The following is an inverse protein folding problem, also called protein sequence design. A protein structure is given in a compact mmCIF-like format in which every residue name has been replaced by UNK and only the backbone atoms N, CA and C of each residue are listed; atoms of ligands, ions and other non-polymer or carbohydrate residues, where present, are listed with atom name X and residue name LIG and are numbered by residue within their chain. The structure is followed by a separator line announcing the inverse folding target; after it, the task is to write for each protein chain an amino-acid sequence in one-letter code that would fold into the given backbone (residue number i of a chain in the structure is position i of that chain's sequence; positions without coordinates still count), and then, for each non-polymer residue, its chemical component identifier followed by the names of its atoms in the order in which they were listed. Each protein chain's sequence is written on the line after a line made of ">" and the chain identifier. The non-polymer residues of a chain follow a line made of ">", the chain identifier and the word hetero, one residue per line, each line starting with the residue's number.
data_IF_917726170551
#
_entry.id   IF_917726170551
#
_cell.length_a   1.000
_cell.length_b   1.000
_cell.length_c   1.000
_cell.angle_alpha   90.00
_cell.angle_beta   90.00
_cell.angle_gamma   90.00
#
_symmetry.space_group_name_H-M   'P 1'
#
loop_
_entity.id
_entity.type
_entity.pdbx_description
1 polymer ?
#
# COMPACT_ATOMS: atom_id res chain seq x y z
N UNK A 1 31.65 -10.60 54.71
CA UNK A 1 30.39 -10.84 54.09
C UNK A 1 30.83 -10.59 52.40
N UNK A 2 31.52 -11.26 51.72
CA UNK A 2 30.86 -11.25 50.09
C UNK A 2 30.12 -10.99 49.66
N UNK A 3 29.95 -9.61 49.02
CA UNK A 3 28.90 -9.58 48.17
C UNK A 3 29.17 -9.83 46.80
N UNK A 4 28.65 -10.98 46.37
CA UNK A 4 28.33 -11.51 45.09
C UNK A 4 28.22 -9.99 44.04
N UNK A 5 28.71 -9.60 43.32
CA UNK A 5 28.33 -9.01 41.80
C UNK A 5 28.03 -10.27 41.19
N UNK A 6 26.51 -10.74 41.01
CA UNK A 6 26.06 -11.58 39.47
C UNK A 6 26.80 -10.36 38.57
N UNK A 7 27.95 -10.89 37.93
CA UNK A 7 28.14 -10.28 36.35
C UNK A 7 26.73 -10.58 35.65
N UNK A 8 25.97 -9.42 35.28
CA UNK A 8 25.17 -10.10 33.77
C UNK A 8 26.17 -10.35 32.60
N UNK A 9 25.95 -11.89 32.48
CA UNK A 9 26.06 -12.54 31.56
C UNK A 9 26.05 -11.41 30.27
N UNK A 10 27.02 -11.45 29.51
CA UNK A 10 26.61 -10.46 28.18
C UNK A 10 26.81 -11.81 27.07
N UNK A 11 25.18 -12.16 27.01
CA UNK A 11 24.87 -13.12 25.86
C UNK A 11 25.37 -12.52 24.19
N UNK A 12 25.93 -13.37 24.28
CA UNK A 12 26.14 -13.19 22.76
C UNK A 12 25.18 -13.68 21.56
N UNK A 13 25.00 -13.08 20.35
CA UNK A 13 24.23 -13.25 19.26
C UNK A 13 24.14 -14.95 19.13
N UNK A 14 25.39 -15.30 19.17
CA UNK A 14 25.70 -16.64 18.69
C UNK A 14 25.35 -17.49 19.90
N UNK A 15 25.24 -17.53 21.01
CA UNK A 15 25.00 -17.93 22.28
C UNK A 15 23.49 -18.14 22.69
N UNK A 16 22.46 -17.72 21.39
CA UNK A 16 21.32 -17.88 21.16
C UNK A 16 21.00 -18.96 20.95
N UNK A 17 19.68 -19.59 21.27
CA UNK A 17 19.36 -21.15 20.69
C UNK A 17 18.69 -20.94 19.21
N UNK A 18 18.62 -21.75 18.63
CA UNK A 18 18.09 -22.15 17.24
C UNK A 18 17.04 -21.32 16.73
N UNK A 19 15.71 -21.49 17.71
CA UNK A 19 14.78 -21.09 17.86
C UNK A 19 14.62 -19.46 17.32
N UNK A 20 15.70 -19.09 18.32
CA UNK A 20 15.43 -17.29 18.64
C UNK A 20 16.17 -16.63 17.18
N UNK A 21 17.61 -17.33 16.58
CA UNK A 21 17.94 -17.26 15.56
C UNK A 21 17.21 -17.36 14.80
N UNK A 22 16.23 -18.24 14.41
CA UNK A 22 14.99 -18.48 13.07
C UNK A 22 14.36 -17.48 12.83
N UNK A 23 13.54 -16.80 14.49
CA UNK A 23 12.79 -15.87 14.64
C UNK A 23 13.38 -15.05 14.13
N UNK A 24 14.70 -14.36 14.48
CA UNK A 24 15.23 -12.97 14.45
C UNK A 24 15.25 -12.85 12.79
N UNK A 25 16.29 -13.88 11.70
CA UNK A 25 16.24 -14.07 10.65
C UNK A 25 14.76 -13.71 9.67
N UNK A 26 13.77 -14.61 10.27
CA UNK A 26 12.48 -14.51 9.50
C UNK A 26 11.92 -13.36 9.25
N UNK A 27 12.85 -12.28 10.43
CA UNK A 27 12.39 -10.51 10.12
C UNK A 27 13.38 -9.77 9.05
N UNK A 28 14.39 -10.50 9.15
CA UNK A 28 15.25 -9.78 7.88
C UNK A 28 14.79 -10.07 6.53
N UNK A 29 14.71 -8.75 5.82
CA UNK A 29 14.75 -9.64 4.20
C UNK A 29 15.93 -10.36 3.57
N UNK A 30 15.60 -11.27 2.55
CA UNK A 30 16.38 -12.28 1.91
C UNK A 30 17.98 -12.25 2.09
N UNK A 31 17.86 -10.59 1.61
CA UNK A 31 19.15 -10.05 1.27
C UNK A 31 19.89 -9.98 2.53
N UNK A 32 19.46 -9.45 3.80
CA UNK A 32 19.81 -8.65 5.09
C UNK A 32 19.93 -10.55 5.63
N UNK A 33 19.14 -11.37 5.81
CA UNK A 33 19.29 -12.87 5.99
C UNK A 33 20.77 -13.26 5.35
N UNK A 34 21.20 -13.26 4.13
CA UNK A 34 22.27 -14.10 3.48
C UNK A 34 22.96 -13.26 3.95
N UNK A 35 23.71 -11.96 4.26
CA UNK A 35 24.41 -10.76 4.69
C UNK A 35 24.66 -11.47 6.47
N UNK A 36 23.74 -11.73 7.22
CA UNK A 36 23.92 -12.50 8.29
C UNK A 36 24.18 -13.87 8.45
N UNK A 37 23.85 -14.75 7.60
CA UNK A 37 24.27 -15.77 7.30
C UNK A 37 25.90 -15.84 7.30
N UNK A 38 26.28 -14.78 6.57
CA UNK A 38 27.87 -14.77 6.57
C UNK A 38 29.04 -14.57 7.65
N UNK A 39 28.16 -13.59 8.46
CA UNK A 39 29.02 -13.24 10.31
C UNK A 39 29.40 -14.39 10.82
N UNK A 40 28.99 -15.46 10.84
CA UNK A 40 29.35 -16.57 12.18
C UNK A 40 28.53 -17.47 11.37
N UNK A 41 28.93 -19.30 12.00
CA UNK A 41 28.63 -20.43 11.87
C UNK A 41 27.15 -20.59 12.25
N UNK A 42 26.99 -20.19 13.46
CA UNK A 42 25.92 -20.41 14.22
C UNK A 42 24.32 -19.55 12.46
N UNK A 43 24.45 -18.60 13.00
CA UNK A 43 23.80 -17.69 11.50
C UNK A 43 23.24 -18.61 10.26
N UNK A 44 24.72 -19.01 9.81
CA UNK A 44 24.74 -19.46 8.59
C UNK A 44 23.88 -20.97 8.60
N UNK A 45 24.48 -21.57 9.87
CA UNK A 45 23.48 -22.90 10.29
C UNK A 45 21.65 -22.70 10.16
N UNK A 46 21.61 -21.47 10.65
CA UNK A 46 19.91 -21.52 10.92
C UNK A 46 19.31 -20.85 9.78
N UNK A 47 20.26 -19.96 9.16
CA UNK A 47 19.89 -19.56 7.52
C UNK A 47 20.01 -20.63 6.71
N UNK A 48 20.42 -21.48 6.32
CA UNK A 48 20.89 -22.66 5.73
C UNK A 48 19.50 -24.01 6.45
N UNK A 49 18.63 -23.79 7.47
CA UNK A 49 17.83 -24.04 7.92
C UNK A 49 16.59 -24.33 7.07
N UNK A 50 15.65 -25.79 6.50
CA UNK A 50 14.55 -25.84 6.54
C UNK A 50 13.20 -25.47 7.67
N UNK A 51 13.47 -25.24 8.40
CA UNK A 51 12.43 -24.46 9.46
C UNK A 51 12.72 -22.86 9.20
N UNK A 52 13.51 -21.93 8.88
CA UNK A 52 13.79 -20.65 8.22
C UNK A 52 12.18 -20.31 8.06
N UNK A 53 11.78 -20.67 6.79
CA UNK A 53 10.26 -20.67 5.50
C UNK A 53 9.20 -21.01 6.55
N UNK A 54 9.37 -22.08 7.82
CA UNK A 54 8.37 -22.47 8.81
C UNK A 54 8.27 -21.28 9.93
N UNK A 55 9.42 -20.99 10.34
CA UNK A 55 9.18 -19.72 11.34
C UNK A 55 8.56 -18.68 10.72
N UNK A 56 8.83 -17.84 9.26
CA UNK A 56 8.35 -16.84 9.08
C UNK A 56 6.89 -17.44 8.35
N UNK A 57 6.68 -18.46 8.33
CA UNK A 57 4.86 -18.98 7.92
C UNK A 57 3.82 -18.74 9.23
N UNK A 58 4.86 -19.18 10.21
CA UNK A 58 3.86 -19.40 11.41
C UNK A 58 3.40 -17.96 12.08
N UNK A 59 4.70 -17.13 11.58
CA UNK A 59 4.59 -15.93 12.08
C UNK A 59 3.43 -14.91 11.34
N UNK A 60 3.04 -15.23 10.49
CA UNK A 60 1.99 -14.85 9.21
C UNK A 60 0.86 -15.51 9.70
N UNK A 61 0.68 -16.44 10.42
CA UNK A 61 -0.46 -16.86 10.80
C UNK A 61 -0.79 -18.30 9.75
N UNK A 62 0.35 -18.38 9.23
CA UNK A 62 0.17 -19.19 7.87
C UNK A 62 -0.16 -20.41 8.63
N UNK A 63 -0.73 -22.07 8.00
CA UNK A 63 -0.35 -23.53 8.11
C UNK A 63 0.98 -23.48 7.83
N UNK A 64 1.66 -24.09 8.31
CA UNK A 64 2.61 -24.32 8.04
C UNK A 64 3.05 -25.25 6.92
N UNK A 65 3.93 -24.93 5.74
CA UNK A 65 3.97 -25.65 4.25
C UNK A 65 4.31 -26.54 4.77
N UNK A 66 3.93 -27.36 3.89
CA UNK A 66 4.39 -28.90 4.58
C UNK A 66 5.61 -29.11 4.03
N UNK A 67 6.94 -29.25 4.17
CA UNK A 67 7.91 -29.59 3.98
C UNK A 67 7.57 -31.21 3.14
N UNK A 68 7.59 -31.30 1.81
CA UNK A 68 7.77 -32.45 0.95
C UNK A 68 9.33 -33.23 1.86
N UNK A 69 9.30 -34.44 1.70
CA UNK A 69 10.56 -34.73 2.31
C UNK A 69 11.74 -34.99 1.42
N UNK A 70 11.56 -34.73 0.02
CA UNK A 70 12.26 -34.26 -1.48
C UNK A 70 12.48 -32.81 -1.42
N UNK A 71 11.97 -31.64 -0.93
CA UNK A 71 12.17 -30.51 -0.76
C UNK A 71 13.90 -29.97 -0.82
N UNK A 72 14.39 -29.74 -1.85
CA UNK A 72 15.76 -29.66 -2.43
C UNK A 72 16.02 -28.06 -1.61
N UNK A 73 17.31 -27.96 -1.47
CA UNK A 73 17.98 -26.64 -0.72
C UNK A 73 17.18 -25.72 -1.69
N UNK A 74 17.18 -25.70 -2.61
CA UNK A 74 16.97 -24.55 -3.85
C UNK A 74 15.58 -24.04 -3.84
N UNK A 75 14.43 -24.99 -3.80
CA UNK A 75 12.87 -25.16 -3.17
C UNK A 75 12.89 -24.07 -2.19
N UNK A 76 13.35 -24.57 -0.70
CA UNK A 76 13.30 -23.79 0.59
C UNK A 76 13.56 -22.66 0.21
N UNK A 77 14.98 -22.18 -0.32
CA UNK A 77 14.95 -20.87 -0.52
C UNK A 77 14.20 -19.90 -1.51
N UNK A 78 13.54 -20.97 -2.26
CA UNK A 78 12.23 -19.85 -2.99
C UNK A 78 11.52 -19.98 -2.49
N UNK A 79 10.70 -20.54 -1.59
CA UNK A 79 9.77 -20.70 -0.49
C UNK A 79 9.79 -19.66 0.39
N UNK A 80 11.21 -18.96 1.04
CA UNK A 80 11.39 -18.09 1.77
C UNK A 80 11.25 -16.58 1.27
N UNK A 81 11.94 -16.67 -0.23
CA UNK A 81 11.79 -15.26 -0.84
C UNK A 81 10.39 -14.95 -0.89
N UNK A 82 9.34 -16.43 -2.01
CA UNK A 82 7.87 -16.29 -2.03
C UNK A 82 6.97 -15.97 -0.46
N UNK A 83 7.03 -16.41 0.53
CA UNK A 83 6.43 -15.99 1.95
C UNK A 83 6.99 -14.59 2.12
N UNK A 84 8.59 -14.05 1.67
CA UNK A 84 8.88 -12.99 2.08
C UNK A 84 8.29 -11.69 1.09
N UNK A 85 8.08 -11.91 -0.07
CA UNK A 85 6.66 -11.46 -1.09
C UNK A 85 5.72 -11.28 -0.51
N UNK A 86 5.20 -12.24 -0.34
CA UNK A 86 3.67 -11.88 -0.22
C UNK A 86 3.62 -11.61 1.16
N UNK A 87 4.50 -11.42 2.23
CA UNK A 87 4.35 -10.53 3.48
C UNK A 87 4.50 -8.71 2.58
N UNK A 88 5.53 -8.44 2.05
CA UNK A 88 5.30 -7.37 1.51
C UNK A 88 4.41 -6.75 0.77
N UNK A 89 3.25 -7.54 0.13
CA UNK A 89 2.16 -7.34 -0.36
C UNK A 89 1.03 -6.92 0.46
N UNK A 90 1.64 -6.96 2.01
CA UNK A 90 0.04 -7.06 2.78
C UNK A 90 0.06 -5.36 2.89
N UNK A 91 -1.27 -5.24 3.33
CA UNK A 91 -1.78 -3.84 3.63
C UNK A 91 -2.61 -3.18 2.18
N UNK A 92 -2.70 -1.73 2.11
CA UNK A 92 -3.45 -1.36 1.10
C UNK A 92 -2.63 -0.08 0.37
N UNK A 93 -3.26 -0.75 -0.85
CA UNK A 93 -1.96 -0.15 -2.16
C UNK A 93 -3.40 1.04 -2.71
N UNK A 94 -2.89 1.78 -3.48
CA UNK A 94 -3.43 2.91 -4.30
C UNK A 94 -3.17 2.27 -5.90
N UNK A 95 -3.57 2.24 -6.75
CA UNK A 95 -3.80 2.80 -7.84
C UNK A 95 -3.29 3.35 -8.89
N UNK A 96 -2.20 3.94 -9.45
CA UNK A 96 -1.91 4.95 -10.46
C UNK A 96 -2.84 4.98 -11.39
N UNK A 97 -3.10 6.27 -11.95
CA UNK A 97 -4.20 6.89 -12.80
C UNK A 97 -3.58 6.51 -13.98
N UNK A 98 -4.66 5.70 -14.96
CA UNK A 98 -4.52 5.24 -16.22
C UNK A 98 -5.06 5.64 -16.93
N UNK A 99 -4.92 6.22 -18.48
CA UNK A 99 -5.66 6.68 -19.21
C UNK A 99 -7.35 6.01 -19.63
N UNK A 100 -7.50 5.26 -19.03
CA UNK A 100 -8.52 3.93 -19.45
C UNK A 100 -9.27 3.40 -18.68
N UNK A 101 -8.83 3.80 -16.82
CA UNK A 101 -10.07 3.05 -15.73
C UNK A 101 -10.98 3.80 -15.39
N UNK A 102 -12.04 3.34 -15.13
CA UNK A 102 -13.46 3.55 -14.83
C UNK A 102 -13.23 2.72 -13.21
N UNK A 103 -11.92 2.02 -13.02
CA UNK A 103 -11.95 1.08 -11.61
C UNK A 103 -11.56 1.67 -10.12
N UNK A 104 -11.82 0.84 -9.10
CA UNK A 104 -11.79 1.51 -7.93
C UNK A 104 -10.06 1.61 -7.78
N UNK A 105 -9.87 2.89 -7.11
CA UNK A 105 -8.41 2.81 -6.92
C UNK A 105 -7.69 2.64 -5.95
N UNK A 106 -8.26 1.90 -4.85
CA UNK A 106 -7.97 1.32 -3.97
C UNK A 106 -8.30 -0.76 -3.84
N UNK A 107 -6.89 -0.88 -3.40
CA UNK A 107 -6.30 -2.56 -3.45
C UNK A 107 -5.92 -2.72 -1.81
N UNK A 108 -6.69 -3.92 -1.55
CA UNK A 108 -6.16 -4.48 0.15
C UNK A 108 -5.87 -6.31 -0.29
N UNK A 109 -4.59 -6.06 0.27
CA UNK A 109 -3.86 -7.44 0.22
C UNK A 109 -4.43 -7.65 1.66
N UNK A 110 -4.84 -9.16 2.07
CA UNK A 110 -5.08 -9.81 2.93
C UNK A 110 -5.00 -11.32 2.86
N UNK A 111 -4.64 -12.01 4.12
CA UNK A 111 -4.63 -13.27 3.77
C UNK A 111 -6.09 -13.74 3.95
N UNK A 112 -6.09 -14.53 3.06
CA UNK A 112 -7.69 -15.55 2.59
C UNK A 112 -7.59 -16.98 3.19
N UNK A 113 -8.66 -17.78 3.51
CA UNK A 113 -8.48 -18.79 4.08
C UNK A 113 -7.28 -19.90 3.07
N UNK A 114 -6.85 -21.24 3.50
CA UNK A 114 -6.06 -21.91 2.90
C UNK A 114 -4.48 -21.17 2.42
N UNK A 115 -4.17 -20.15 3.36
CA UNK A 115 -2.85 -19.89 3.14
C UNK A 115 -2.65 -18.87 1.78
N UNK A 116 -3.60 -18.70 0.85
CA UNK A 116 -3.55 -17.52 -0.10
C UNK A 116 -3.80 -16.07 0.22
N UNK A 117 -2.91 -15.44 -0.54
CA UNK A 117 -3.35 -13.92 -0.09
C UNK A 117 -4.01 -13.08 -1.26
N UNK A 118 -5.05 -12.52 -0.71
CA UNK A 118 -6.28 -12.52 -1.49
C UNK A 118 -6.21 -10.76 -2.01
N UNK A 119 -6.19 -10.29 -2.91
CA UNK A 119 -6.40 -8.75 -3.15
C UNK A 119 -7.59 -8.30 -3.25
N UNK A 120 -8.48 -7.54 -2.90
CA UNK A 120 -9.74 -7.26 -3.03
C UNK A 120 -9.34 -5.28 -3.61
N UNK A 121 -10.35 -5.00 -4.34
CA UNK A 121 -10.92 -3.90 -5.13
C UNK A 121 -11.58 -2.91 -3.46
N UNK A 122 -11.39 -2.09 -3.54
CA UNK A 122 -11.94 -0.87 -2.63
C UNK A 122 -12.82 0.20 -3.29
N UNK A 123 -14.24 0.05 -2.93
CA UNK A 123 -14.85 0.97 -3.52
C UNK A 123 -16.33 1.93 -2.50
N UNK A 124 -16.33 2.51 -2.50
CA UNK A 124 -17.32 3.04 -1.79
C UNK A 124 -18.67 2.36 -2.08
N UNK A 125 -19.60 1.69 -0.96
CA UNK A 125 -20.63 1.33 -0.95
C UNK A 125 -21.45 2.49 -1.55
N UNK A 126 -22.46 2.02 -2.60
CA UNK A 126 -23.72 2.93 -3.20
C UNK A 126 -24.75 2.83 -1.80
N UNK A 127 -24.92 2.04 -0.97
CA UNK A 127 -25.76 2.37 0.57
C UNK A 127 -24.85 2.34 1.66
N UNK A 128 -24.71 3.58 2.39
CA UNK A 128 -24.09 3.84 3.62
C UNK A 128 -22.70 4.22 3.44
N UNK A 129 -22.43 4.23 4.60
CA UNK A 129 -20.71 4.69 4.89
C UNK A 129 -20.08 3.11 5.27
N UNK A 130 -20.60 2.16 4.28
CA UNK A 130 -19.59 0.74 3.92
C UNK A 130 -19.11 1.10 2.97
N UNK A 131 -17.98 -0.56 3.12
CA UNK A 131 -16.66 -0.19 1.80
C UNK A 131 -17.37 -1.39 1.52
N UNK A 132 -17.57 -1.78 -0.05
CA UNK A 132 -17.50 -2.23 -0.64
C UNK A 132 -16.28 -3.60 -1.39
N UNK A 133 -16.13 -4.21 -0.75
CA UNK A 133 -14.97 -5.14 -1.72
C UNK A 133 -15.34 -5.85 -2.81
N UNK A 134 -14.84 -6.05 -3.41
CA UNK A 134 -14.67 -6.97 -4.56
C UNK A 134 -13.65 -8.10 -5.16
N UNK A 135 -13.56 -8.95 -5.45
CA UNK A 135 -11.98 -9.85 -5.64
C UNK A 135 -11.24 -9.59 -7.19
N UNK A 136 -9.71 -9.03 -6.70
CA UNK A 136 -9.22 -9.03 -7.79
C UNK A 136 -8.52 -10.26 -8.03
N UNK A 137 -6.87 -10.23 -7.53
CA UNK A 137 -5.90 -11.18 -7.56
C UNK A 137 -5.93 -12.15 -6.64
N UNK A 138 -5.97 -13.34 -6.61
CA UNK A 138 -5.55 -14.11 -6.01
C UNK A 138 -3.74 -14.32 -5.94
N UNK A 139 -3.10 -14.82 -4.78
CA UNK A 139 -1.67 -15.32 -4.93
C UNK A 139 -1.43 -16.73 -3.90
N UNK A 140 -0.90 -17.55 -4.41
CA UNK A 140 -0.61 -18.40 -3.55
C UNK A 140 0.76 -19.07 -3.71
N UNK A 141 1.47 -19.99 -3.11
CA UNK A 141 2.60 -20.67 -3.24
C UNK A 141 2.27 -21.77 -3.97
N UNK A 142 3.16 -22.01 -5.11
CA UNK A 142 2.86 -23.52 -5.38
C UNK A 142 4.25 -24.75 -4.90
N UNK A 143 3.99 -25.79 -4.92
CA UNK A 143 4.87 -26.92 -4.45
C UNK A 143 6.18 -26.73 -4.86
N UNK A 144 6.33 -26.29 -5.88
CA UNK A 144 7.90 -25.65 -6.45
C UNK A 144 8.75 -24.12 -5.36
N UNK A 145 7.62 -23.93 -4.12
CA UNK A 145 8.19 -23.01 -3.56
C UNK A 145 7.89 -21.50 -4.11
N UNK A 146 7.25 -21.26 -5.90
CA UNK A 146 7.06 -19.97 -6.76
C UNK A 146 5.96 -19.55 -6.44
N UNK A 147 5.57 -18.49 -6.51
CA UNK A 147 4.39 -17.72 -6.19
C UNK A 147 3.59 -17.67 -7.77
N UNK A 148 2.66 -17.93 -7.57
CA UNK A 148 1.46 -17.87 -8.36
C UNK A 148 0.43 -16.76 -8.07
N UNK A 149 0.00 -16.08 -9.14
CA UNK A 149 -1.11 -15.25 -9.11
C UNK A 149 -2.30 -15.24 -9.93
N UNK A 150 -3.30 -15.15 -9.81
CA UNK A 150 -4.43 -15.15 -10.78
C UNK A 150 -5.62 -14.41 -10.70
N UNK A 151 -5.91 -13.27 -11.68
CA UNK A 151 -7.19 -12.19 -11.51
C UNK A 151 -8.13 -13.52 -12.21
N UNK A 152 -9.39 -14.34 -11.20
CA UNK A 152 -10.06 -14.94 -11.98
C UNK A 152 -9.63 -16.48 -12.35
N UNK A 153 -9.54 -16.90 -13.29
CA UNK A 153 -8.93 -17.71 -13.87
C UNK A 153 -7.84 -17.40 -14.92
N UNK A 154 -7.44 -16.00 -14.88
CA UNK A 154 -6.62 -15.55 -15.77
C UNK A 154 -4.96 -15.17 -14.68
N UNK A 155 -3.81 -16.14 -15.62
CA UNK A 155 -2.41 -16.05 -14.56
C UNK A 155 -2.51 -14.71 -14.84
N UNK A 156 -1.50 -14.35 -13.64
CA UNK A 156 -1.45 -12.31 -13.92
C UNK A 156 0.19 -12.25 -13.08
N UNK A 157 1.26 -11.51 -13.56
CA UNK A 157 2.29 -11.74 -12.99
C UNK A 157 2.06 -9.95 -12.01
N UNK A 158 2.53 -10.33 -10.21
CA UNK A 158 2.69 -9.33 -9.63
C UNK A 158 3.89 -8.73 -9.48
N UNK A 159 4.82 -7.50 -10.32
CA UNK A 159 6.25 -7.65 -10.12
C UNK A 159 5.93 -6.00 -9.38
N UNK A 160 7.75 -6.46 -8.63
CA UNK A 160 8.16 -5.37 -7.39
C UNK A 160 8.99 -4.49 -8.40
N UNK A 161 8.44 -3.01 -8.25
CA UNK A 161 9.15 -1.73 -9.04
C UNK A 161 9.67 -1.09 -7.32
N UNK A 162 10.82 -1.44 -7.17
CA UNK A 162 11.32 -1.06 -5.81
C UNK A 162 10.42 -1.62 -4.57
N UNK A 163 10.08 -0.60 -3.39
CA UNK A 163 9.64 -1.01 -2.21
C UNK A 163 8.13 -0.88 -2.41
N UNK A 164 7.99 0.46 -2.50
CA UNK A 164 6.67 0.61 -2.34
C UNK A 164 5.51 0.52 -3.58
N UNK A 165 6.37 0.25 -4.71
CA UNK A 165 5.53 -0.20 -6.28
C UNK A 165 5.26 -1.54 -6.31
N UNK A 166 4.04 -1.67 -7.00
CA UNK A 166 3.66 -2.94 -8.09
C UNK A 166 3.72 -3.01 -9.22
N UNK A 167 3.42 -3.01 -9.91
CA UNK A 167 3.09 -3.78 -11.46
C UNK A 167 2.69 -4.97 -11.66
N UNK A 168 1.46 -5.15 -11.82
CA UNK A 168 0.44 -6.20 -12.12
C UNK A 168 0.11 -6.60 -13.50
N UNK A 169 0.27 -7.42 -14.41
CA UNK A 169 0.13 -7.48 -15.72
C UNK A 169 0.28 -8.88 -16.03
N UNK A 170 -0.99 -9.14 -17.49
CA UNK A 170 -0.94 -10.22 -17.72
C UNK A 170 0.63 -11.39 -17.46
N UNK A 171 0.03 -12.58 -16.86
CA UNK A 171 1.34 -13.52 -17.52
C UNK A 171 1.57 -13.82 -18.92
N UNK A 172 2.83 -13.74 -19.50
CA UNK A 172 3.40 -13.69 -20.77
C UNK A 172 3.53 -15.50 -20.67
N UNK A 173 2.34 -16.13 -20.93
CA UNK A 173 2.85 -18.12 -21.28
C UNK A 173 4.51 -17.72 -21.54
N UNK A 174 5.26 -18.36 -20.80
CA UNK A 174 6.43 -19.13 -21.54
C UNK A 174 5.99 -20.00 -22.43
N UNK A 175 6.31 -19.61 -23.31
CA UNK A 175 6.17 -20.32 -25.29
C UNK A 175 6.96 -21.11 -24.91
N UNK A 176 6.59 -22.55 -24.95
CA UNK A 176 7.22 -23.58 -24.58
C UNK A 176 7.99 -23.54 -26.09
N UNK A 177 9.63 -23.71 -26.10
CA UNK A 177 10.28 -24.14 -26.58
C UNK A 177 9.81 -25.15 -27.53
N UNK A 178 9.07 -25.75 -28.09
CA UNK A 178 8.95 -26.74 -29.11
C UNK A 178 10.67 -26.98 -29.41
N UNK A 179 10.87 -28.64 -28.94
CA UNK A 179 12.18 -29.08 -29.06
C UNK A 179 12.14 -29.07 -30.82
N UNK A 180 13.56 -28.69 -30.93
CA UNK A 180 13.83 -28.53 -32.45
C UNK A 180 15.02 -29.33 -32.34
N UNK A 181 14.86 -30.96 -32.37
CA UNK A 181 16.06 -31.38 -32.45
C UNK A 181 16.56 -31.36 -33.87
N UNK A 182 18.34 -31.53 -33.95
CA UNK A 182 19.07 -31.82 -34.54
C UNK A 182 19.96 -30.30 -35.59
N UNK A 183 20.71 -30.10 -35.15
CA UNK A 183 22.08 -30.02 -36.58
C UNK A 183 22.79 -28.96 -36.14
N UNK A 184 24.57 -29.46 -36.36
CA UNK A 184 25.33 -28.47 -35.64
C UNK A 184 25.87 -27.49 -36.99
N UNK A 185 26.22 -26.64 -37.00
CA UNK A 185 26.72 -25.51 -38.05
C UNK A 185 28.25 -25.52 -38.93
N UNK A 186 28.01 -24.87 -40.10
CA UNK A 186 28.25 -23.62 -39.99
C UNK A 186 28.47 -22.95 -41.31
N UNK A 187 27.51 -21.60 -41.15
CA UNK A 187 28.07 -20.77 -42.27
C UNK A 187 28.29 -19.76 -41.86
N UNK A 188 29.71 -19.56 -41.25
CA UNK A 188 30.80 -18.56 -41.24
C UNK A 188 31.17 -17.85 -42.18
N UNK A 189 30.46 -18.17 -43.60
CA UNK A 189 30.95 -17.35 -45.10
C UNK A 189 30.58 -16.16 -45.17
N UNK A 190 29.62 -16.05 -44.59
CA UNK A 190 28.96 -14.43 -45.45
C UNK A 190 28.67 -13.12 -44.31
N UNK A 191 29.49 -13.55 -43.37
CA UNK A 191 29.37 -12.49 -42.47
C UNK A 191 30.59 -11.69 -42.57
N UNK A 192 31.88 -12.18 -42.89
CA UNK A 192 33.11 -12.14 -43.12
C UNK A 192 33.80 -11.26 -43.99
N UNK A 193 32.95 -11.27 -45.15
CA UNK A 193 33.45 -9.75 -45.98
C UNK A 193 32.67 -8.71 -45.79
N UNK A 194 31.49 -8.53 -45.02
CA UNK A 194 30.88 -7.63 -45.04
C UNK A 194 30.96 -6.15 -44.10
N UNK A 195 32.27 -5.65 -44.52
CA UNK A 195 32.76 -4.25 -43.72
C UNK A 195 33.50 -4.67 -41.90
N UNK A 196 34.86 -4.41 -42.41
CA UNK A 196 35.88 -3.86 -41.71
C UNK A 196 35.44 -2.25 -41.31
N UNK A 197 35.11 -1.32 -40.60
CA UNK A 197 35.37 -0.22 -40.21
C UNK A 197 34.64 -0.02 -38.54
N UNK A 198 35.09 -0.30 -37.61
CA UNK A 198 34.94 0.48 -36.34
C UNK A 198 35.31 1.75 -36.09
N UNK A 199 35.23 2.48 -35.22
CA UNK A 199 34.02 2.77 -34.05
C UNK A 199 33.13 4.20 -34.38
N UNK A 200 31.89 3.55 -33.94
CA UNK A 200 31.02 5.51 -33.69
C UNK A 200 29.38 4.81 -33.35
N UNK A 201 29.38 4.81 -32.23
CA UNK A 201 27.64 5.41 -31.53
C UNK A 201 26.72 5.42 -32.87
N UNK A 202 25.92 4.62 -32.80
CA UNK A 202 24.51 4.43 -33.24
C UNK A 202 23.49 3.21 -32.60
N UNK A 203 22.85 4.19 -31.65
CA UNK A 203 21.52 4.05 -31.23
C UNK A 203 20.63 2.92 -31.97
N UNK A 204 20.34 1.91 -31.55
CA UNK A 204 19.78 1.08 -33.00
C UNK A 204 18.21 0.68 -31.63
N UNK A 205 17.11 1.50 -32.48
CA UNK A 205 16.06 1.57 -31.64
C UNK A 205 15.23 0.57 -32.04
N UNK A 206 15.44 -0.94 -31.08
CA UNK A 206 14.77 -2.43 -31.28
C UNK A 206 13.11 -1.67 -31.65
N UNK A 207 12.20 -1.10 -32.56
CA UNK A 207 11.53 -1.14 -33.25
C UNK A 207 10.61 -2.64 -32.82
N UNK A 208 10.19 -3.31 -32.02
CA UNK A 208 8.68 -4.74 -31.41
C UNK A 208 7.71 -4.25 -32.35
N UNK A 209 8.04 -3.89 -33.13
CA UNK A 209 6.47 -4.44 -34.48
C UNK A 209 6.43 -5.81 -34.53
N UNK A 210 5.04 -6.30 -33.69
CA UNK A 210 4.55 -7.52 -34.40
C UNK A 210 4.28 -8.73 -32.93
N UNK A 211 3.66 -8.41 -32.09
CA UNK A 211 2.90 -9.11 -31.03
C UNK A 211 1.15 -8.63 -31.53
N UNK A 212 0.31 -9.03 -32.09
CA UNK A 212 -0.90 -8.86 -32.16
C UNK A 212 -1.64 -10.23 -31.62
N UNK A 213 -2.49 -10.26 -30.95
CA UNK A 213 -3.26 -11.46 -30.38
C UNK A 213 -2.86 -12.36 -28.81
N UNK A 214 -2.84 -11.82 -28.20
CA UNK A 214 -3.25 -11.70 -26.90
C UNK A 214 -4.02 -10.63 -26.16
N UNK A 215 -5.31 -11.29 -25.88
CA UNK A 215 -5.83 -9.86 -25.41
C UNK A 215 -5.17 -9.58 -23.50
N UNK A 216 -4.36 -8.42 -23.67
CA UNK A 216 -3.14 -7.88 -23.57
C UNK A 216 -3.91 -6.97 -21.94
N UNK A 217 -4.03 -7.59 -20.80
CA UNK A 217 -4.22 -7.04 -19.57
C UNK A 217 -2.93 -6.01 -19.73
N UNK A 218 -3.41 -4.15 -19.60
CA UNK A 218 -3.03 -2.91 -19.91
C UNK A 218 -2.18 -3.30 -18.53
N UNK A 219 -0.87 -3.64 -18.28
CA UNK A 219 -0.16 -3.18 -17.11
C UNK A 219 -0.89 -2.30 -16.08
N UNK A 220 -1.47 -2.94 -14.69
CA UNK A 220 -1.69 -1.76 -13.59
C UNK A 220 -0.87 -1.60 -12.23
N UNK A 221 -0.20 -0.22 -12.65
CA UNK A 221 0.34 0.54 -11.41
C UNK A 221 -0.18 0.45 -10.01
N UNK A 222 0.33 0.19 -8.91
CA UNK A 222 0.02 0.28 -7.83
C UNK A 222 1.19 0.96 -6.69
N UNK A 223 0.77 1.91 -6.13
CA UNK A 223 1.36 2.39 -4.84
C UNK A 223 1.38 2.38 -3.52
N UNK A 224 2.16 1.77 -2.54
CA UNK A 224 1.64 1.15 -1.66
C UNK A 224 1.43 2.72 -0.64
N UNK A 225 0.37 2.54 0.02
CA UNK A 225 -0.15 3.27 0.86
C UNK A 225 1.00 3.13 2.70
N UNK A 226 1.57 3.87 2.59
CA UNK A 226 2.51 3.79 3.68
C UNK A 226 1.65 3.96 5.27
N UNK A 227 1.59 3.91 5.84
CA UNK A 227 1.22 4.43 7.40
C UNK A 227 -0.11 4.99 7.21
N UNK A 228 -0.97 3.86 6.73
CA UNK A 228 -2.73 3.79 6.84
C UNK A 228 -3.46 3.73 8.14
N UNK A 229 -2.40 3.73 8.84
CA UNK A 229 -3.31 3.83 10.43
C UNK A 229 -2.41 5.05 11.21
N UNK A 230 -3.74 5.98 12.19
CA UNK A 230 -2.97 6.53 12.88
C UNK A 230 -1.97 6.22 13.87
N UNK A 231 -1.48 7.15 14.43
CA UNK A 231 -0.26 6.75 15.40
C UNK A 231 -0.68 7.94 16.68
N UNK A 232 0.08 7.70 17.85
CA UNK A 232 -0.09 8.93 18.92
C UNK A 232 0.57 9.92 18.51
N UNK A 233 1.83 10.20 17.81
CA UNK A 233 2.17 11.14 17.22
C UNK A 233 1.88 12.00 15.92
N UNK A 234 1.25 11.57 14.90
CA UNK A 234 0.69 11.58 14.07
C UNK A 234 -1.00 11.13 13.68
N UNK A 235 -1.80 11.73 14.72
CA UNK A 235 -3.34 11.23 14.83
C UNK A 235 -4.12 11.37 13.53
N UNK A 236 -3.52 12.15 12.55
CA UNK A 236 -4.58 12.15 11.54
C UNK A 236 -3.90 11.30 10.62
N UNK A 237 -2.93 10.62 10.43
CA UNK A 237 -2.14 10.08 9.17
C UNK A 237 -2.98 9.10 9.02
N UNK A 238 -2.98 8.50 7.66
CA UNK A 238 -3.56 7.48 6.80
C UNK A 238 -4.73 7.67 6.47
N UNK A 239 -5.31 6.48 6.15
CA UNK A 239 -6.88 6.06 5.33
C UNK A 239 -8.09 6.48 5.69
N UNK A 240 -9.00 7.57 5.64
CA UNK A 240 -10.16 7.75 6.15
C UNK A 240 -10.90 7.94 4.87
N UNK A 241 -12.48 7.09 5.18
CA UNK A 241 -13.45 7.58 4.36
C UNK A 241 -14.20 8.76 5.10
N UNK A 242 -15.41 9.57 4.20
CA UNK A 242 -16.16 10.59 4.24
C UNK A 242 -17.26 11.22 3.56
N UNK A 243 -17.97 11.85 3.84
CA UNK A 243 -19.34 11.95 2.58
C UNK A 243 -19.26 12.92 2.76
N UNK A 244 -19.42 13.57 1.31
CA UNK A 244 -18.79 14.79 0.31
C UNK A 244 -20.83 15.49 0.47
N UNK A 245 -20.75 16.42 0.57
CA UNK A 245 -22.00 17.37 0.01
C UNK A 245 -23.07 16.62 -0.85
N UNK A 246 -21.90 16.23 -2.00
CA UNK A 246 -23.35 15.43 -2.82
C UNK A 246 -23.62 14.12 -2.20
N UNK A 247 -23.65 13.84 -1.06
CA UNK A 247 -23.57 12.47 -0.79
C UNK A 247 -22.86 11.35 -0.90
N UNK A 248 -21.89 11.83 -1.77
CA UNK A 248 -21.40 10.38 -2.09
C UNK A 248 -19.91 10.10 -1.03
N UNK A 249 -19.82 9.23 -0.45
CA UNK A 249 -18.32 8.15 0.27
C UNK A 249 -17.09 8.20 -0.63
N UNK A 250 -16.76 8.94 0.18
CA UNK A 250 -15.16 9.12 -0.83
C UNK A 250 -13.96 8.76 0.24
N UNK A 251 -12.98 8.52 -0.35
CA UNK A 251 -11.55 8.04 0.20
C UNK A 251 -10.47 8.87 0.39
N UNK A 252 -10.22 9.64 1.62
CA UNK A 252 -8.89 10.37 1.98
C UNK A 252 -7.77 9.91 2.11
N UNK A 253 -6.92 10.25 1.96
CA UNK A 253 -5.27 9.69 2.51
C UNK A 253 -4.79 11.36 2.83
N UNK A 254 -4.27 11.29 4.41
CA UNK A 254 -3.56 12.22 5.16
C UNK A 254 -2.23 11.76 4.95
N UNK A 255 -1.29 12.89 4.59
CA UNK A 255 0.38 12.34 4.81
C UNK A 255 0.91 13.53 5.60
N UNK A 256 2.10 13.06 6.87
CA UNK A 256 3.03 13.90 7.12
C UNK A 256 3.97 14.12 6.81
N UNK A 257 4.41 15.29 6.52
CA UNK A 257 5.94 15.34 5.78
C UNK A 257 6.57 15.43 6.55
N UNK A 258 8.41 15.51 7.07
CA UNK A 258 9.43 15.78 7.90
C UNK A 258 9.28 16.19 8.41
N UNK A 259 9.21 17.73 8.02
CA UNK A 259 9.24 19.12 8.04
C UNK A 259 7.89 19.82 9.18
N UNK A 260 6.79 18.81 9.25
CA UNK A 260 5.80 18.94 10.30
C UNK A 260 4.67 19.13 9.42
N UNK A 261 4.56 19.31 8.44
CA UNK A 261 3.09 19.78 8.03
C UNK A 261 2.12 18.57 7.31
N UNK A 262 1.34 18.94 7.03
CA UNK A 262 0.25 17.62 6.45
C UNK A 262 -0.30 17.74 5.37
N UNK A 263 -0.91 16.89 4.52
CA UNK A 263 -1.26 17.01 3.40
C UNK A 263 -2.72 16.21 3.39
N UNK A 264 -4.27 16.50 2.91
CA UNK A 264 -5.09 15.85 2.72
C UNK A 264 -5.13 15.43 0.75
N UNK A 265 -5.69 14.26 0.37
CA UNK A 265 -5.77 14.17 -0.94
C UNK A 265 -6.72 13.20 -1.02
N UNK A 266 -7.76 13.33 -2.03
CA UNK A 266 -8.69 12.28 -2.65
C UNK A 266 -8.54 11.57 -3.02
N UNK A 267 -9.06 10.05 -3.38
CA UNK A 267 -8.01 8.85 -3.35
C UNK A 267 -8.75 9.01 -5.25
N UNK A 268 -10.48 9.14 -5.01
CA UNK A 268 -10.93 8.95 -5.94
C UNK A 268 -11.05 10.09 -7.25
N UNK A 269 -10.63 9.77 -8.72
CA UNK A 269 -10.23 10.12 -9.72
C UNK A 269 -11.37 9.48 -10.75
N UNK A 270 -12.92 9.91 -10.50
CA UNK A 270 -14.05 9.41 -11.56
C UNK A 270 -13.96 10.59 -12.88
N UNK A 271 -13.53 11.71 -12.85
CA UNK A 271 -13.82 12.50 -14.02
C UNK A 271 -12.08 13.14 -14.20
N UNK A 272 -12.32 12.59 -15.90
CA UNK A 272 -10.91 12.59 -16.24
C UNK A 272 -10.87 14.39 -16.20
N UNK A 273 -9.66 14.82 -15.71
CA UNK A 273 -9.42 16.21 -15.65
C UNK A 273 -8.12 16.11 -14.48
N UNK A 274 -7.12 16.54 -15.44
CA UNK A 274 -5.63 16.38 -14.51
C UNK A 274 -5.76 17.08 -12.90
N UNK A 275 -6.46 16.75 -12.59
CA UNK A 275 -6.83 17.49 -10.88
C UNK A 275 -5.86 16.79 -9.77
N UNK A 276 -5.40 15.67 -10.10
CA UNK A 276 -5.11 14.80 -9.39
C UNK A 276 -4.07 14.76 -8.55
N UNK A 277 -2.99 15.73 -8.54
CA UNK A 277 -2.01 16.10 -7.70
C UNK A 277 -2.57 17.53 -6.48
N UNK A 278 -3.87 17.74 -6.61
CA UNK A 278 -4.17 19.17 -5.77
C UNK A 278 -5.10 18.42 -4.16
N UNK A 279 -4.03 18.51 -3.20
CA UNK A 279 -4.52 18.62 -1.99
C UNK A 279 -6.36 19.14 -1.74
N UNK A 280 -6.65 18.35 -0.91
CA UNK A 280 -8.38 18.76 -0.40
C UNK A 280 -7.74 19.91 0.57
N UNK A 281 -6.73 19.63 1.25
CA UNK A 281 -6.35 20.81 2.31
C UNK A 281 -5.10 20.26 2.81
N UNK A 282 -4.10 21.15 3.31
CA UNK A 282 -2.80 21.15 3.59
C UNK A 282 -2.81 22.44 4.71
N UNK A 283 -1.56 21.83 5.30
CA UNK A 283 -1.11 22.73 6.63
C UNK A 283 0.92 22.62 6.87
N UNK A 284 1.32 23.66 6.82
CA UNK A 284 2.88 23.64 6.93
C UNK A 284 3.01 23.39 7.86
N UNK A 285 2.38 23.84 9.17
CA UNK A 285 2.41 23.25 10.25
C UNK A 285 1.17 22.88 10.98
N UNK A 286 1.38 21.43 11.73
CA UNK A 286 0.63 20.69 11.82
C UNK A 286 0.74 20.32 13.59
N UNK A 287 0.55 21.68 14.04
CA UNK A 287 0.55 21.73 15.70
C UNK A 287 -1.12 21.95 16.01
N UNK A 288 -1.51 21.01 16.67
CA UNK A 288 -3.10 21.31 17.54
C UNK A 288 -2.77 22.52 18.27
N UNK A 289 -4.25 22.93 18.48
CA UNK A 289 -4.49 23.49 19.73
C UNK A 289 -5.15 22.51 20.41
N UNK A 290 -4.90 22.86 21.74
CA UNK A 290 -5.60 21.75 23.02
C UNK A 290 -6.33 22.97 23.78
N UNK A 291 -7.59 22.13 24.87
CA UNK A 291 -7.97 23.24 25.32
C UNK A 291 -7.47 23.81 26.34
N UNK A 292 -8.19 25.26 26.64
CA UNK A 292 -9.30 25.45 26.67
C UNK A 292 -9.50 26.00 25.23
N UNK A 293 -10.43 25.99 24.98
CA UNK A 293 -10.57 26.68 23.29
C UNK A 293 -11.04 27.99 23.60
N UNK A 294 -10.55 29.03 22.49
CA UNK A 294 -11.29 30.22 22.20
C UNK A 294 -12.91 30.51 21.97
N UNK A 295 -13.66 31.18 22.59
CA UNK A 295 -15.79 31.13 22.21
C UNK A 295 -15.29 31.26 20.89
N UNK A 296 -14.62 32.03 20.36
CA UNK A 296 -14.61 32.11 18.53
C UNK A 296 -14.82 30.62 17.80
N UNK A 297 -13.83 29.98 18.66
CA UNK A 297 -13.88 28.17 17.98
C UNK A 297 -15.10 27.33 17.99
N UNK A 298 -14.72 27.37 19.59
CA UNK A 298 -16.15 27.24 19.90
C UNK A 298 -17.66 27.20 19.29
N UNK A 299 -17.69 28.69 19.07
CA UNK A 299 -18.63 29.43 18.40
C UNK A 299 -18.83 28.52 16.92
N UNK A 300 -17.74 28.60 16.53
CA UNK A 300 -17.82 28.15 15.11
C UNK A 300 -18.16 26.97 14.40
N UNK A 301 -17.68 26.15 15.87
CA UNK A 301 -17.56 24.50 15.43
C UNK A 301 -19.61 24.50 15.83
N UNK A 302 -19.98 25.09 16.65
CA UNK A 302 -21.26 24.98 17.22
C UNK A 302 -22.58 25.41 15.86
N UNK A 303 -21.85 25.94 14.94
CA UNK A 303 -22.68 26.88 14.31
C UNK A 303 -22.74 26.16 12.69
N UNK A 304 -22.27 24.49 12.45
CA UNK A 304 -21.86 24.00 11.40
C UNK A 304 -22.39 22.84 11.70
N UNK A 305 -22.98 22.24 10.56
CA UNK A 305 -23.94 21.08 10.18
C UNK A 305 -22.77 19.79 9.99
N UNK A 306 -22.95 18.51 10.46
CA UNK A 306 -22.49 17.44 9.83
C UNK A 306 -22.96 16.95 8.95
N UNK A 307 -21.92 16.31 7.91
CA UNK A 307 -22.30 15.94 6.69
C UNK A 307 -22.40 14.53 7.08
N UNK A 308 -24.19 14.04 7.33
CA UNK A 308 -24.77 12.60 7.63
C UNK A 308 -24.88 11.56 6.19
N UNK A 309 -24.93 10.92 6.49
CA UNK A 309 -25.31 9.66 5.31
C UNK A 309 -26.67 9.43 5.80
N UNK A 310 -27.41 9.95 4.82
CA UNK A 310 -29.10 9.30 5.50
C UNK A 310 -29.11 7.78 5.74
N UNK A 311 -28.71 6.78 6.62
CA UNK A 311 -29.26 5.74 7.14
C UNK A 311 -30.35 5.79 7.56
N UNK A 312 -31.44 4.68 7.21
CA UNK A 312 -32.85 3.97 8.24
C UNK A 312 -31.96 3.45 9.54
N UNK A 313 -31.90 4.42 10.63
CA UNK A 313 -31.67 4.14 11.98
C UNK A 313 -30.53 5.03 12.60
N UNK A 314 -31.07 5.72 13.62
CA UNK A 314 -30.34 6.16 15.05
C UNK A 314 -29.24 7.80 14.12
N UNK A 315 -29.96 8.23 13.92
CA UNK A 315 -29.17 10.09 14.01
C UNK A 315 -28.58 10.03 15.19
N UNK A 316 -27.33 9.71 15.29
CA UNK A 316 -26.60 10.08 16.51
C UNK A 316 -26.45 11.51 16.01
N UNK A 317 -26.96 12.39 16.30
CA UNK A 317 -26.93 14.15 16.21
C UNK A 317 -26.11 14.23 17.56
N UNK A 318 -25.38 14.27 18.36
CA UNK A 318 -24.63 14.98 19.31
C UNK A 318 -23.17 15.48 18.68
N UNK A 319 -23.27 16.45 18.94
CA UNK A 319 -22.18 17.36 19.04
C UNK A 319 -20.92 16.67 19.51
N UNK A 320 -20.12 15.95 18.36
CA UNK A 320 -19.18 15.20 19.18
C UNK A 320 -17.96 16.24 19.53
N UNK A 321 -17.32 15.32 20.95
CA UNK A 321 -16.46 16.45 21.94
C UNK A 321 -15.12 16.20 21.19
N UNK A 322 -14.92 17.83 20.83
CA UNK A 322 -13.69 18.20 20.49
C UNK A 322 -12.76 18.22 21.66
N UNK A 323 -11.53 17.00 20.90
CA UNK A 323 -10.42 17.05 21.73
C UNK A 323 -9.15 17.55 21.41
N UNK A 324 -9.15 18.10 20.12
CA UNK A 324 -8.17 19.29 19.86
C UNK A 324 -8.51 19.57 18.46
N UNK A 325 -8.03 20.95 17.97
CA UNK A 325 -8.02 21.69 16.77
C UNK A 325 -6.76 22.33 15.84
N UNK A 326 -7.15 21.80 14.60
CA UNK A 326 -6.09 21.83 13.76
C UNK A 326 -6.35 23.31 12.48
N UNK A 327 -5.74 24.42 11.97
CA UNK A 327 -5.74 25.03 11.01
C UNK A 327 -4.99 24.73 10.18
N UNK A 328 -6.23 24.58 8.86
CA UNK A 328 -5.08 24.09 7.70
C UNK A 328 -5.64 25.50 6.48
N UNK A 329 -5.48 25.38 5.50
CA UNK A 329 -5.61 26.02 4.25
C UNK A 329 -6.26 24.70 3.44
N UNK A 330 -7.48 25.25 3.04
CA UNK A 330 -8.11 24.55 1.41
C UNK A 330 -7.13 25.19 0.14
N UNK A 331 -6.91 24.19 -0.73
CA UNK A 331 -5.97 23.91 -2.29
C UNK A 331 -7.23 24.26 -2.91
N UNK A 332 -7.38 25.14 -3.75
CA UNK A 332 -8.34 25.59 -4.66
C UNK A 332 -8.12 24.73 -6.05
N UNK A 333 -9.19 23.61 -5.97
CA UNK A 333 -9.99 22.78 -6.69
C UNK A 333 -11.23 22.04 -7.06
N UNK A 334 -11.49 23.22 -5.73
CA UNK A 334 -12.94 22.77 -5.44
C UNK A 334 -14.39 23.64 -5.28
N UNK A 335 -13.19 24.78 -6.27
CA UNK A 335 -14.70 26.08 -6.08
C UNK A 335 -15.03 26.05 -7.65
N UNK A 336 -16.26 25.99 -7.90
CA UNK A 336 -17.30 26.05 -8.80
C UNK A 336 -16.74 27.02 -10.03
N UNK A 337 -16.66 26.77 -11.52
CA UNK A 337 -15.69 27.73 -12.43
C UNK A 337 -16.50 29.25 -13.07
N UNK A 338 -16.98 29.58 -11.79
CA UNK A 338 -18.58 30.92 -12.13
C UNK A 338 -17.56 31.75 -11.20
N UNK A 339 -16.78 31.37 -10.85
CA UNK A 339 -16.05 33.22 -9.72
C UNK A 339 -14.34 33.55 -10.65
N UNK A 340 -14.52 33.82 -11.98
CA UNK A 340 -13.73 35.05 -12.63
C UNK A 340 -13.44 36.34 -12.33
N UNK A 341 -12.46 36.33 -11.31
CA UNK A 341 -11.47 37.44 -10.38
C UNK A 341 -10.40 37.22 -10.74
N UNK A 342 -9.52 38.36 -11.33
CA UNK A 342 -8.32 38.31 -11.07
C UNK A 342 -7.53 37.94 -9.70
N UNK A 343 -6.45 37.31 -10.07
CA UNK A 343 -5.22 37.13 -9.13
C UNK A 343 -4.54 37.94 -8.60
N UNK A 344 -5.35 38.07 -6.98
CA UNK A 344 -4.06 38.60 -5.66
C UNK A 344 -3.96 37.53 -4.72
N UNK A 345 -3.16 37.43 -4.08
CA UNK A 345 -2.73 36.57 -3.23
C UNK A 345 -3.09 36.21 -2.00
N UNK A 346 -4.32 36.40 -1.67
CA UNK A 346 -5.64 35.89 -1.19
C UNK A 346 -6.07 34.97 -1.06
N UNK A 347 -5.78 33.87 -2.16
CA UNK A 347 -6.66 32.77 -2.88
C UNK A 347 -6.31 31.53 -1.52
N UNK A 348 -6.09 31.14 -0.20
CA UNK A 348 -6.43 30.53 0.67
C UNK A 348 -7.29 30.27 1.51
N UNK A 349 -8.37 29.60 1.57
CA UNK A 349 -9.43 29.23 2.32
C UNK A 349 -9.42 28.78 3.48
N UNK A 350 -9.24 29.66 4.71
CA UNK A 350 -8.97 29.36 6.26
C UNK A 350 -9.78 28.30 6.02
N UNK A 351 -9.80 27.08 6.86
CA UNK A 351 -10.27 25.93 7.33
C UNK A 351 -9.99 25.49 8.61
N UNK A 352 -10.65 25.09 9.42
CA UNK A 352 -10.37 23.83 10.36
C UNK A 352 -10.25 22.25 10.81
N UNK A 353 -9.76 21.49 10.67
CA UNK A 353 -10.02 19.86 11.43
C UNK A 353 -10.39 20.01 12.87
N UNK A 354 -11.05 19.20 12.89
CA UNK A 354 -11.78 19.33 14.62
C UNK A 354 -11.81 17.55 15.27
N UNK A 355 -10.40 17.15 15.84
CA UNK A 355 -9.99 15.90 16.16
C UNK A 355 -11.13 15.82 17.75
N UNK A 356 -11.66 14.54 17.08
CA UNK A 356 -12.72 14.04 18.82
C UNK A 356 -12.04 13.02 19.10
N UNK A 357 -12.51 13.16 20.17
CA UNK A 357 -12.27 12.31 21.60
C UNK A 357 -12.07 10.68 21.09
N UNK A 358 -12.87 10.52 20.74
CA UNK A 358 -12.70 9.09 19.48
C UNK A 358 -11.80 8.40 18.33
N UNK A 359 -10.91 9.63 18.59
CA UNK A 359 -9.75 9.86 17.72
C UNK A 359 -10.25 9.60 16.13
N UNK A 360 -11.61 9.68 15.92
CA UNK A 360 -11.92 10.25 14.36
C UNK A 360 -11.92 11.59 14.14
N UNK A 361 -12.21 12.68 13.00
CA UNK A 361 -12.00 13.76 12.88
C UNK A 361 -12.80 14.17 12.01
N UNK A 362 -13.32 15.36 11.77
CA UNK A 362 -14.18 16.53 11.11
C UNK A 362 -13.43 17.38 10.06
N UNK A 363 -13.96 17.91 9.02
CA UNK A 363 -12.96 19.44 8.42
C UNK A 363 -13.71 20.04 8.07
N UNK A 364 -13.81 21.16 8.06
CA UNK A 364 -14.63 22.01 7.39
C UNK A 364 -14.05 23.55 6.69
N UNK A 365 -14.22 23.97 6.10
CA UNK A 365 -13.83 25.59 5.26
C UNK A 365 -14.44 26.93 5.97
N UNK A 366 -13.99 27.82 6.32
CA UNK A 366 -14.55 29.38 6.32
C UNK A 366 -15.44 29.59 5.33
N UNK A 367 -16.45 29.93 5.30
CA UNK A 367 -17.80 30.01 4.53
C UNK A 367 -18.50 28.60 4.22
N UNK A 368 -18.58 27.15 4.18
CA UNK A 368 -19.00 26.47 4.19
C UNK A 368 -19.84 26.40 5.91
N UNK A 369 -21.25 25.90 5.71
CA UNK A 369 -21.89 25.72 6.72
C UNK A 369 -21.80 24.30 7.20
N UNK A 370 -21.01 23.48 6.62
CA UNK A 370 -20.82 21.95 6.72
C UNK A 370 -19.45 21.32 6.98
N UNK A 371 -19.56 20.29 8.10
CA UNK A 371 -17.90 19.16 8.42
C UNK A 371 -18.33 18.07 7.69
N UNK A 372 -17.70 17.75 7.50
CA UNK A 372 -17.42 16.67 6.42
C UNK A 372 -16.62 16.00 7.72
N UNK A 373 -17.08 14.51 8.18
CA UNK A 373 -16.22 13.63 9.37
C UNK A 373 -16.17 12.53 8.59
N UNK A 374 -14.89 12.51 8.89
CA UNK A 374 -13.49 11.39 8.46
C UNK A 374 -13.14 10.39 9.22
N UNK A 375 -13.96 9.13 8.91
CA UNK A 375 -13.95 7.46 9.84
C UNK A 375 -12.98 6.94 9.31
N UNK A 376 -12.43 5.71 9.79
CA UNK A 376 -11.33 5.24 10.34
C UNK A 376 -11.93 3.77 8.26
N UNK A 377 -11.02 3.76 7.33
CA UNK A 377 -10.90 2.19 6.62
C UNK A 377 -10.72 0.89 7.12
N UNK A 378 -9.51 1.10 8.15
CA UNK A 378 -9.10 0.13 8.58
C UNK A 378 -8.65 0.03 9.88
N UNK A 379 -8.42 -0.80 10.49
CA UNK A 379 -8.52 -0.80 11.99
C UNK A 379 -7.60 -2.12 12.13
N UNK A 380 -6.67 -2.24 12.81
CA UNK A 380 -5.72 -3.05 13.23
C UNK A 380 -5.40 -4.46 11.69
N UNK A 381 -5.17 -3.80 10.84
CA UNK A 381 -4.88 -4.34 9.54
C UNK A 381 -5.81 -4.28 8.58
N UNK A 382 -7.08 -4.30 9.24
CA UNK A 382 -8.65 -5.26 8.68
C UNK A 382 -9.69 -4.25 8.45
N UNK A 383 -9.92 -4.31 6.76
CA UNK A 383 -10.94 -3.20 6.77
C UNK A 383 -12.74 -2.92 7.57
N UNK A 384 -12.65 -2.38 7.94
CA UNK A 384 -14.12 -1.86 8.72
C UNK A 384 -15.23 -1.73 8.08
N UNK A 385 -16.58 -1.99 8.25
CA UNK A 385 -18.16 -1.85 7.84
C UNK A 385 -17.84 -2.07 6.33
N UNK A 386 -17.64 -3.56 6.16
CA UNK A 386 -17.52 -4.20 4.50
C UNK A 386 -18.93 -4.72 4.56
N UNK A 387 -19.58 -4.05 3.45
CA UNK A 387 -20.36 -4.65 2.38
C UNK A 387 -20.19 -5.79 1.46
N UNK A 388 -20.39 -7.16 1.45
CA UNK A 388 -20.29 -8.15 0.64
C UNK A 388 -21.30 -8.42 -0.15
#
# INVERSE_FOLDING_TARGET
>A
MATSLVAAAETALEDLPEDALLAILAFLAPADAAAAACTCRALFAAASSPALPLALALRLGLPPPRPSPEACPASVRRLFRSLHRLRRLLGLWRRLPSSHSGSPSLVAFEWAPRATLAASLLAPSKRGLAVSKSPFVTLSVAESGDTVAALGEVPVCVNFVGDNHIVVEAASGEDEEEGMEGGSPPEEMYMHFANRRSPGAGRRRRERQGRRKGGRMEPEHFVRIPDAEPTKARPLQGLWKGVCENKTLEFYIISYDDIGGMTCRRVSENRGQNSGYSPVFWTTDATFLEPPFSEQELDRYSCLEHIQVVTCGHTETWNKAVSRILCINSSFDLVHPHLLAPFDDTSNVEGRIWLYEDGTFGFGFTGSNSIIDLNHVSMDGCIIDTSY
#
